data_IF_985131746741
#
_entry.id   IF_985131746741
#
_cell.length_a   1.000
_cell.length_b   1.000
_cell.length_c   1.000
_cell.angle_alpha   90.00
_cell.angle_beta   90.00
_cell.angle_gamma   90.00
#
_symmetry.space_group_name_H-M   'P 1'
#
loop_
_entity.id
_entity.type
_entity.pdbx_description
1 polymer ?
#
# COMPACT_ATOMS: atom_id res chain seq x y z
N UNK A 1 7.74 9.76 -16.66
CA UNK A 1 8.36 8.91 -16.34
C UNK A 1 9.93 8.95 -15.61
N UNK A 2 10.20 8.58 -14.20
CA UNK A 2 11.33 9.15 -13.89
C UNK A 2 12.51 8.77 -13.96
N UNK A 3 13.59 9.68 -14.33
CA UNK A 3 15.15 8.92 -14.76
C UNK A 3 15.87 8.04 -14.06
N UNK A 4 14.99 7.87 -12.80
CA UNK A 4 15.80 6.42 -12.21
C UNK A 4 15.07 5.02 -12.87
N UNK A 5 13.95 4.71 -13.37
CA UNK A 5 13.66 3.60 -14.48
C UNK A 5 14.97 3.90 -15.31
N UNK A 6 15.33 4.68 -16.38
CA UNK A 6 16.83 4.43 -17.41
C UNK A 6 17.48 4.42 -16.61
N UNK A 7 18.47 4.80 -15.37
CA UNK A 7 19.30 4.57 -14.82
C UNK A 7 19.97 3.09 -13.97
N UNK A 8 18.38 2.08 -13.84
CA UNK A 8 18.09 0.64 -13.17
C UNK A 8 18.60 1.13 -11.75
N UNK A 9 18.10 2.54 -11.22
CA UNK A 9 18.49 2.82 -10.02
C UNK A 9 17.37 3.11 -9.43
N UNK A 10 16.56 2.16 -8.30
CA UNK A 10 15.32 2.68 -7.07
C UNK A 10 15.46 3.43 -6.35
N UNK A 11 14.55 5.10 -6.82
CA UNK A 11 14.84 5.76 -5.53
C UNK A 11 14.51 5.48 -3.99
N UNK A 12 15.22 5.80 -3.09
CA UNK A 12 14.12 5.44 -1.63
C UNK A 12 12.76 5.66 -1.18
N UNK A 13 12.71 6.71 -2.48
CA UNK A 13 11.13 7.41 -2.04
C UNK A 13 10.43 6.33 -3.11
N UNK A 14 10.54 5.44 -3.58
CA UNK A 14 10.37 4.73 -5.09
C UNK A 14 9.93 3.12 -4.15
N UNK A 15 11.11 3.13 -3.32
CA UNK A 15 10.66 1.58 -2.94
C UNK A 15 9.78 1.75 -1.38
N UNK A 16 10.09 3.20 -0.78
CA UNK A 16 8.59 3.72 0.68
C UNK A 16 7.24 3.44 -0.20
N UNK A 17 7.27 4.08 -1.22
CA UNK A 17 5.77 4.08 -1.62
C UNK A 17 5.77 2.86 -2.47
N UNK A 18 6.44 1.60 -3.05
CA UNK A 18 6.03 0.20 -3.06
C UNK A 18 6.04 -0.34 -1.73
N UNK A 19 6.62 -0.14 -0.31
CA UNK A 19 6.06 -1.04 0.46
C UNK A 19 5.03 -0.44 0.75
N UNK A 20 4.09 0.75 0.88
CA UNK A 20 3.21 0.80 1.50
C UNK A 20 2.18 0.22 0.85
N UNK A 21 2.26 -0.01 -0.73
CA UNK A 21 1.14 -0.59 -1.60
C UNK A 21 0.97 -1.78 -1.58
N UNK A 22 2.47 -2.79 -1.18
CA UNK A 22 2.67 -4.05 -0.46
C UNK A 22 1.83 -4.38 0.55
N UNK A 23 2.05 -3.32 1.72
CA UNK A 23 0.95 -3.68 3.09
C UNK A 23 0.21 -3.18 2.98
N UNK A 24 -0.43 -2.61 2.01
CA UNK A 24 -1.84 -1.96 2.08
C UNK A 24 -3.27 -2.75 2.45
N UNK A 25 -3.01 -3.85 2.14
CA UNK A 25 -3.84 -5.62 2.07
C UNK A 25 -4.02 -5.61 3.65
N UNK A 26 -2.74 -6.18 4.18
CA UNK A 26 -2.68 -6.14 5.59
C UNK A 26 -3.06 -4.75 6.47
N UNK A 27 -2.80 -3.67 6.10
CA UNK A 27 -3.02 -2.23 6.93
C UNK A 27 -4.90 -1.88 6.66
N UNK A 28 -5.63 -2.20 5.49
CA UNK A 28 -6.93 -2.50 5.29
C UNK A 28 -7.70 -3.34 6.37
N UNK A 29 -7.36 -4.48 6.46
CA UNK A 29 -7.25 -5.66 7.09
C UNK A 29 -7.86 -5.19 8.59
N UNK A 30 -6.45 -4.53 8.84
CA UNK A 30 -6.31 -4.26 10.47
C UNK A 30 -7.53 -2.97 10.56
N UNK A 31 -7.30 -2.17 9.86
CA UNK A 31 -8.35 -1.08 10.20
C UNK A 31 -9.46 -1.29 9.91
N UNK A 32 -10.22 -2.50 9.60
CA UNK A 32 -11.83 -2.99 9.09
C UNK A 32 -11.92 -4.07 10.38
N UNK A 33 -10.77 -4.66 10.41
CA UNK A 33 -11.55 -6.11 11.28
C UNK A 33 -10.72 -6.18 12.56
N UNK A 34 -9.49 -5.04 12.95
CA UNK A 34 -8.95 -4.81 14.26
C UNK A 34 -7.82 -5.80 14.49
N UNK A 35 -8.01 -6.98 13.50
CA UNK A 35 -6.52 -7.64 13.53
C UNK A 35 -6.47 -7.90 11.68
N UNK A 36 -5.20 -8.43 11.43
CA UNK A 36 -4.63 -9.17 10.18
C UNK A 36 -4.72 -10.62 9.78
N UNK A 37 -5.80 -11.27 9.23
CA UNK A 37 -5.28 -12.35 9.35
C UNK A 37 -4.82 -12.86 7.98
N UNK A 38 -4.06 -12.77 7.37
CA UNK A 38 -3.30 -12.80 6.02
C UNK A 38 -1.90 -11.99 5.83
N UNK A 39 -1.19 -11.69 4.59
CA UNK A 39 -0.10 -11.31 4.75
C UNK A 39 1.19 -12.17 4.61
N UNK A 40 1.40 -13.18 4.98
CA UNK A 40 3.15 -14.18 4.55
C UNK A 40 3.30 -13.75 3.28
N UNK A 41 2.75 -13.74 1.99
CA UNK A 41 3.01 -13.77 0.94
C UNK A 41 3.29 -12.25 0.43
N UNK A 42 2.77 -11.05 0.97
CA UNK A 42 3.34 -9.91 0.93
C UNK A 42 4.54 -9.63 1.94
N UNK A 43 4.79 -10.33 3.06
CA UNK A 43 6.11 -10.26 3.96
C UNK A 43 7.40 -10.85 3.21
N UNK A 44 6.43 -12.23 2.63
CA UNK A 44 7.75 -12.85 1.65
C UNK A 44 8.31 -12.16 0.13
N UNK A 45 7.12 -11.68 -0.44
CA UNK A 45 7.31 -10.24 -1.65
C UNK A 45 8.13 -9.22 -1.01
N UNK A 46 7.87 -8.95 0.33
CA UNK A 46 8.75 -7.88 0.16
C UNK A 46 10.61 -8.30 0.99
N UNK A 47 10.85 -9.27 1.94
CA UNK A 47 11.95 -9.98 1.72
C UNK A 47 12.76 -10.41 0.61
N UNK A 48 12.03 -10.95 -0.39
CA UNK A 48 12.59 -11.50 -1.91
C UNK A 48 12.73 -10.61 -2.73
N UNK A 49 12.32 -8.94 -2.31
CA UNK A 49 12.30 -7.50 -3.25
C UNK A 49 13.73 -7.15 -2.59
N UNK A 50 13.81 -6.96 -1.30
CA UNK A 50 15.39 -6.52 -0.65
C UNK A 50 16.15 -6.99 -0.64
N UNK A 51 16.30 -8.50 -1.02
CA UNK A 51 17.61 -9.89 -1.46
C UNK A 51 17.79 -9.44 -2.83
N UNK A 52 16.75 -9.36 -3.73
CA UNK A 52 17.08 -8.93 -5.20
C UNK A 52 17.82 -7.39 -5.90
N UNK A 53 17.37 -6.92 -5.01
CA UNK A 53 17.70 -5.18 -4.96
C UNK A 53 18.73 -4.42 -4.32
N UNK A 54 19.37 -6.38 -3.92
CA UNK A 54 20.76 -6.22 -2.63
C UNK A 54 20.58 -4.73 -1.63
N UNK A 55 19.40 -4.69 -1.43
CA UNK A 55 19.43 -2.99 -0.35
C UNK A 55 20.12 -3.45 0.87
N UNK A 56 20.66 -2.34 0.81
CA UNK A 56 22.09 -2.27 2.31
C UNK A 56 21.13 -2.23 3.58
N UNK A 57 20.19 -3.14 3.81
CA UNK A 57 19.28 -2.82 5.14
C UNK A 57 20.10 -4.53 5.75
N UNK A 58 20.33 -3.73 7.03
CA UNK A 58 19.81 -4.85 8.48
C UNK A 58 18.55 -5.36 8.39
N UNK A 59 18.57 -6.54 9.21
CA UNK A 59 17.26 -7.07 9.17
C UNK A 59 15.85 -5.92 9.85
N UNK A 60 17.09 -5.41 11.18
CA UNK A 60 16.11 -4.61 12.04
C UNK A 60 15.55 -3.64 11.36
N UNK A 61 16.51 -2.36 9.95
CA UNK A 61 15.77 -1.70 9.12
C UNK A 61 14.84 -2.41 8.17
N UNK A 62 15.09 -4.04 7.77
CA UNK A 62 13.78 -4.05 7.23
C UNK A 62 12.35 -4.28 7.88
N UNK A 63 12.90 -4.67 9.03
CA UNK A 63 11.76 -4.95 9.78
C UNK A 63 11.15 -3.48 10.29
N UNK A 64 11.71 -2.60 10.40
CA UNK A 64 11.30 -1.09 10.93
C UNK A 64 10.68 -0.45 9.77
N UNK A 65 11.34 -0.73 8.19
CA UNK A 65 10.54 -0.87 6.95
C UNK A 65 9.09 -0.80 6.94
N UNK A 66 8.96 -2.51 7.01
CA UNK A 66 7.47 -2.87 6.95
C UNK A 66 6.46 -2.25 7.93
N UNK A 67 7.05 -2.16 9.68
CA UNK A 67 6.55 -1.65 10.10
C UNK A 67 6.01 -0.22 9.76
N UNK A 68 6.71 0.75 9.40
CA UNK A 68 6.51 1.86 8.85
C UNK A 68 5.61 2.13 7.54
N UNK A 69 5.44 1.42 6.95
CA UNK A 69 4.59 1.06 5.25
C UNK A 69 3.34 0.40 5.69
N UNK A 70 3.02 -0.34 6.97
CA UNK A 70 1.75 -0.93 7.25
C UNK A 70 1.26 0.60 7.85
N UNK A 71 2.22 1.57 9.27
CA UNK A 71 1.63 2.47 9.72
C UNK A 71 1.30 3.36 8.63
N UNK A 72 1.79 3.99 7.84
CA UNK A 72 1.76 4.73 6.46
C UNK A 72 0.43 4.41 5.52
N UNK A 73 0.47 3.00 5.41
CA UNK A 73 -0.84 2.83 4.51
C UNK A 73 -2.16 2.80 5.57
N UNK A 74 -2.24 2.11 6.65
CA UNK A 74 -3.54 2.24 7.94
C UNK A 74 -3.77 3.70 8.04
N UNK A 75 -2.64 5.04 8.37
CA UNK A 75 -3.49 5.87 8.42
C UNK A 75 -4.08 6.72 6.91
N UNK A 76 -3.47 6.21 5.94
CA UNK A 76 -3.78 6.83 4.55
C UNK A 76 -5.25 6.51 4.33
N UNK A 77 -5.98 5.15 4.69
CA UNK A 77 -6.57 4.60 4.94
C UNK A 77 -7.94 4.89 5.54
N UNK A 78 -7.31 4.99 6.78
CA UNK A 78 -7.93 5.86 8.50
C UNK A 78 -8.38 7.49 8.08
N UNK A 79 -7.47 7.96 7.27
CA UNK A 79 -8.35 9.71 6.88
C UNK A 79 -9.00 9.78 5.74
N UNK A 80 -8.67 8.86 4.70
CA UNK A 80 -9.87 8.46 3.65
C UNK A 80 -10.73 7.53 4.17
N UNK A 81 -11.09 7.49 4.96
CA UNK A 81 -11.79 6.27 5.22
C UNK A 81 -13.31 6.15 4.29
N UNK A 82 -13.83 7.19 4.18
CA UNK A 82 -14.80 7.27 3.08
C UNK A 82 -14.58 6.97 1.61
N UNK A 83 -13.75 7.32 1.13
CA UNK A 83 -12.78 7.04 -0.29
C UNK A 83 -12.55 5.23 -0.28
N UNK A 84 -11.89 4.95 0.95
CA UNK A 84 -11.46 3.27 0.64
C UNK A 84 -13.55 2.59 0.79
N UNK A 85 -14.36 2.99 2.15
CA UNK A 85 -15.54 2.47 1.90
C UNK A 85 -15.92 2.76 0.14
N UNK A 86 -16.08 3.83 -0.37
CA UNK A 86 -16.44 3.95 -1.86
C UNK A 86 -15.95 2.75 -2.86
N UNK A 87 -14.53 2.72 -2.49
CA UNK A 87 -14.01 1.71 -3.36
C UNK A 87 -14.38 0.28 -3.04
N UNK A 88 -14.40 -0.32 -2.13
CA UNK A 88 -15.08 -1.25 -1.44
C UNK A 88 -16.40 -1.85 -1.87
N UNK A 89 -17.23 -0.62 -1.70
CA UNK A 89 -18.45 -0.95 -2.01
C UNK A 89 -18.90 -1.39 -3.61
N UNK A 90 -17.75 -0.44 -4.45
CA UNK A 90 -17.68 -0.65 -5.74
C UNK A 90 -16.83 -1.57 -6.37
N UNK A 91 -16.08 -2.15 -5.76
CA UNK A 91 -15.62 -3.62 -5.93
C UNK A 91 -16.43 -5.17 -5.65
N UNK A 92 -17.42 -5.07 -4.88
CA UNK A 92 -18.04 -5.81 -4.29
C UNK A 92 -19.02 -5.86 -5.38
N UNK A 93 -19.69 -4.47 -6.25
CA UNK A 93 -20.75 -4.48 -6.94
C UNK A 93 -20.44 -5.16 -8.60
N UNK A 94 -19.39 -5.70 -8.67
CA UNK A 94 -18.12 -6.01 -9.58
C UNK A 94 -18.20 -4.81 -11.00
N UNK A 95 -18.02 -3.70 -10.75
CA UNK A 95 -17.96 -2.66 -11.39
C UNK A 95 -16.83 -2.63 -12.06
N UNK A 96 -16.94 -1.85 -13.16
CA UNK A 96 -15.22 -2.20 -14.08
C UNK A 96 -14.39 -0.83 -13.43
N UNK A 97 -13.25 -1.14 -13.44
CA UNK A 97 -12.32 -0.84 -12.86
C UNK A 97 -12.15 1.25 -13.06
N UNK A 98 -12.32 1.21 -14.09
CA UNK A 98 -12.62 2.95 -14.49
C UNK A 98 -14.16 3.66 -13.60
N UNK A 99 -15.16 2.50 -12.85
CA UNK A 99 -16.27 3.07 -12.01
C UNK A 99 -15.65 3.02 -10.60
N UNK A 100 -14.71 2.31 -10.50
CA UNK A 100 -13.95 2.11 -8.84
C UNK A 100 -13.44 3.37 -8.72
N UNK A 101 -12.32 4.21 -9.67
CA UNK A 101 -11.33 4.73 -9.69
C UNK A 101 -13.02 6.68 -9.32
N UNK A 102 -13.89 6.46 -10.16
CA UNK A 102 -14.73 7.47 -9.88
C UNK A 102 -14.68 7.45 -8.95
N UNK A 103 -15.37 6.51 -8.34
CA UNK A 103 -16.28 6.48 -7.06
C UNK A 103 -15.24 6.89 -5.84
N UNK A 104 -14.27 6.98 -5.95
CA UNK A 104 -12.89 7.38 -5.05
C UNK A 104 -12.96 8.91 -4.94
N UNK A 105 -12.70 9.37 -6.64
CA UNK A 105 -12.42 10.71 -6.75
C UNK A 105 -13.73 11.37 -6.43
N UNK A 106 -14.84 10.90 -6.71
CA UNK A 106 -16.21 11.51 -5.84
C UNK A 106 -15.68 11.74 -4.10
N UNK A 107 -15.59 10.28 -3.97
CA UNK A 107 -15.92 10.18 -2.68
C UNK A 107 -14.55 11.27 -1.70
N UNK A 108 -13.65 11.44 -2.57
CA UNK A 108 -12.20 12.53 -2.03
C UNK A 108 -13.20 13.79 -1.82
N UNK A 109 -13.29 14.48 -3.28
CA UNK A 109 -13.97 15.39 -3.32
C UNK A 109 -15.28 16.15 -2.50
N UNK A 110 -15.91 14.85 -1.54
CA UNK A 110 -17.19 15.17 -1.25
C UNK A 110 -16.85 15.68 0.73
N UNK A 111 -14.96 15.52 0.54
CA UNK A 111 -14.96 15.79 1.91
C UNK A 111 -14.24 16.71 2.48
N UNK A 112 -14.52 17.41 2.06
CA UNK A 112 -14.04 18.87 2.07
C UNK A 112 -15.26 20.23 2.00
#
# INVERSE_FOLDING_TARGET
>A
MSNELVEGRLSGSAFDRYCMVLFAGIAAEALVYGEAEGGENDENMFRSICVLLQLPLSVAQMSNQARWSVLQSFNLLKWHRHAHRAAVTALESGVSLSIVMKRIEEAMSSGR
#
